data_IF_068699219283
#
_entry.id   IF_068699219283
#
_cell.length_a   1.000
_cell.length_b   1.000
_cell.length_c   1.000
_cell.angle_alpha   90.00
_cell.angle_beta   90.00
_cell.angle_gamma   90.00
#
_symmetry.space_group_name_H-M   'P 1'
#
loop_
_entity.id
_entity.type
_entity.pdbx_description
1 polymer ?
#
# COMPACT_ATOMS: atom_id res chain seq x y z
N UNK A 1 38.44 11.73 -12.92
CA UNK A 1 37.11 12.89 -12.20
C UNK A 1 36.16 13.46 -12.64
N UNK A 2 35.67 13.58 -14.08
CA UNK A 2 34.20 13.59 -14.86
C UNK A 2 33.72 12.59 -14.48
N UNK A 3 33.63 11.25 -14.41
CA UNK A 3 33.01 10.18 -14.17
C UNK A 3 32.16 10.29 -12.59
N UNK A 4 33.24 10.21 -11.53
CA UNK A 4 32.52 10.45 -10.23
C UNK A 4 31.71 11.01 -9.98
N UNK A 5 31.78 12.58 -10.80
CA UNK A 5 31.10 13.29 -10.66
C UNK A 5 29.46 13.21 -11.70
N UNK A 6 29.37 12.45 -12.41
CA UNK A 6 28.46 11.79 -13.19
C UNK A 6 27.60 11.04 -12.13
N UNK A 7 28.05 10.22 -11.21
CA UNK A 7 27.64 9.16 -10.68
C UNK A 7 27.41 9.61 -9.15
N UNK A 8 27.94 11.10 -9.12
CA UNK A 8 27.25 11.47 -7.94
C UNK A 8 25.93 12.38 -8.39
N UNK A 9 26.23 13.09 -9.08
CA UNK A 9 24.85 13.72 -9.93
C UNK A 9 23.87 12.21 -10.20
N UNK A 10 23.96 11.34 -10.66
CA UNK A 10 22.69 10.60 -10.96
C UNK A 10 22.24 9.73 -9.84
N UNK A 11 22.75 9.65 -8.83
CA UNK A 11 22.68 9.31 -7.41
C UNK A 11 21.95 10.43 -6.25
N UNK A 12 21.58 11.57 -6.84
CA UNK A 12 20.93 12.42 -6.05
C UNK A 12 19.68 12.70 -6.98
N UNK A 13 20.08 12.29 -8.10
CA UNK A 13 18.67 12.53 -8.75
C UNK A 13 17.88 11.36 -8.43
N UNK A 14 18.51 10.43 -8.52
CA UNK A 14 17.58 9.03 -8.37
C UNK A 14 16.81 8.81 -6.37
N UNK A 15 17.63 9.33 -5.36
CA UNK A 15 17.60 9.06 -4.38
C UNK A 15 16.76 10.62 -3.49
N UNK A 16 17.44 11.54 -4.03
CA UNK A 16 16.79 12.46 -3.25
C UNK A 16 17.57 12.90 -2.03
N UNK A 17 18.32 12.14 -1.80
CA UNK A 17 18.66 12.54 -0.37
C UNK A 17 17.96 10.84 0.47
N UNK A 18 16.87 10.17 0.08
CA UNK A 18 16.12 9.12 0.61
C UNK A 18 17.08 7.82 1.25
N UNK A 19 16.40 7.17 2.15
CA UNK A 19 17.43 5.43 2.07
C UNK A 19 17.12 4.70 0.73
N UNK A 20 17.89 3.73 0.79
CA UNK A 20 17.48 2.68 -0.49
C UNK A 20 16.41 1.72 0.27
N UNK A 21 15.43 1.79 -0.56
CA UNK A 21 14.55 0.72 -0.21
C UNK A 21 14.43 -0.59 -1.32
N UNK A 22 14.45 -1.72 -1.52
CA UNK A 22 14.45 -2.90 -2.51
C UNK A 22 13.92 -2.03 -3.86
N UNK A 23 12.50 -1.92 -3.61
CA UNK A 23 11.59 -1.37 -4.74
C UNK A 23 12.17 -0.15 -4.95
N UNK A 24 12.70 0.96 -4.19
CA UNK A 24 13.56 1.85 -4.92
C UNK A 24 14.36 2.03 -5.80
N UNK A 25 15.35 1.01 -5.43
CA UNK A 25 16.70 0.65 -6.69
C UNK A 25 16.68 0.40 -7.87
N UNK A 26 15.27 -0.60 -7.97
CA UNK A 26 15.11 -1.01 -9.25
C UNK A 26 14.17 0.26 -10.05
N UNK A 27 13.42 1.46 -9.40
CA UNK A 27 12.93 2.53 -9.59
C UNK A 27 14.25 3.57 -10.28
N UNK A 28 15.30 3.57 -9.44
CA UNK A 28 16.53 4.14 -9.42
C UNK A 28 17.10 4.06 -10.62
N UNK A 29 17.55 2.47 -11.00
CA UNK A 29 18.56 2.25 -11.96
C UNK A 29 17.90 2.88 -13.55
N UNK A 30 16.13 2.62 -13.21
CA UNK A 30 15.77 3.21 -14.59
C UNK A 30 16.04 4.77 -14.89
N UNK A 31 15.76 5.48 -13.82
CA UNK A 31 16.01 6.84 -13.46
C UNK A 31 17.02 7.40 -14.27
N UNK A 32 18.31 6.61 -13.38
CA UNK A 32 20.00 6.63 -13.81
C UNK A 32 19.69 6.93 -14.91
N UNK A 33 19.29 5.40 -16.08
CA UNK A 33 19.35 4.99 -17.50
C UNK A 33 19.12 5.95 -18.45
N UNK A 34 17.62 6.87 -18.04
CA UNK A 34 17.18 7.43 -18.52
C UNK A 34 17.83 9.19 -18.55
N UNK A 35 17.90 9.33 -17.57
CA UNK A 35 17.89 11.07 -17.40
C UNK A 35 19.37 11.20 -17.18
N UNK A 36 20.59 10.02 -16.55
CA UNK A 36 21.79 10.57 -16.57
C UNK A 36 22.04 9.68 -17.41
N UNK A 37 22.49 8.54 -18.25
CA UNK A 37 22.29 8.40 -19.40
C UNK A 37 23.17 7.20 -19.11
N UNK A 38 23.35 6.71 -17.91
CA UNK A 38 24.27 5.77 -17.34
C UNK A 38 23.84 4.37 -18.40
N UNK A 39 24.72 3.61 -18.57
CA UNK A 39 24.79 1.94 -19.03
C UNK A 39 23.78 1.25 -17.14
N UNK A 40 23.43 0.73 -17.71
CA UNK A 40 22.42 -0.26 -16.57
C UNK A 40 23.48 -0.86 -16.05
N UNK A 41 24.65 -1.63 -16.28
CA UNK A 41 25.89 -2.22 -15.72
C UNK A 41 26.53 -1.25 -14.40
N UNK A 42 26.17 -0.24 -14.56
CA UNK A 42 27.07 1.33 -13.85
C UNK A 42 25.79 1.13 -13.06
N UNK A 43 24.97 1.68 -13.36
CA UNK A 43 23.54 1.79 -12.46
C UNK A 43 23.64 1.16 -11.60
N UNK A 44 23.42 0.01 -11.55
CA UNK A 44 23.15 -1.61 -11.11
C UNK A 44 24.40 -1.75 -9.82
N UNK A 45 25.29 -1.19 -9.90
CA UNK A 45 27.00 -1.15 -9.48
C UNK A 45 26.47 -0.03 -8.35
N UNK A 46 26.57 1.15 -8.89
CA UNK A 46 26.06 2.26 -8.00
C UNK A 46 24.85 2.33 -6.77
N UNK A 47 23.73 1.80 -7.54
CA UNK A 47 22.82 0.94 -6.61
C UNK A 47 23.12 -0.04 -5.34
N UNK A 48 23.84 -0.88 -5.62
CA UNK A 48 24.28 -2.06 -5.38
C UNK A 48 23.06 -3.08 -5.34
N UNK A 49 22.59 -3.18 -6.40
CA UNK A 49 21.69 -4.09 -6.91
C UNK A 49 22.49 -5.23 -7.72
N UNK A 50 21.72 -6.57 -7.72
CA UNK A 50 22.28 -7.40 -8.21
C UNK A 50 21.84 -7.68 -9.42
N UNK A 51 22.84 -8.44 -10.52
CA UNK A 51 21.90 -8.93 -12.00
C UNK A 51 20.76 -9.53 -11.47
N UNK A 52 20.89 -10.58 -10.97
CA UNK A 52 19.39 -11.57 -11.00
C UNK A 52 18.56 -10.86 -10.34
N UNK A 53 18.27 -10.39 -9.20
CA UNK A 53 17.37 -9.47 -8.47
C UNK A 53 16.78 -8.30 -9.48
N UNK A 54 17.84 -7.56 -10.21
CA UNK A 54 17.35 -6.83 -11.42
C UNK A 54 16.41 -7.30 -12.70
N UNK A 55 16.68 -8.47 -13.02
CA UNK A 55 16.58 -9.05 -14.37
C UNK A 55 15.10 -10.28 -14.05
N UNK A 56 14.88 -10.48 -12.87
CA UNK A 56 13.79 -11.73 -12.35
C UNK A 56 13.42 -10.69 -11.08
N UNK A 57 12.24 -9.45 -11.26
CA UNK A 57 11.69 -9.27 -10.72
C UNK A 57 11.08 -10.38 -9.72
N UNK A 58 10.14 -10.28 -8.43
CA UNK A 58 9.58 -11.18 -7.69
C UNK A 58 8.46 -11.39 -8.30
N UNK A 59 8.22 -12.11 -9.39
CA UNK A 59 6.33 -12.57 -9.71
C UNK A 59 6.05 -12.83 -8.88
N UNK A 60 4.38 -11.85 -8.98
CA UNK A 60 3.31 -12.99 -8.35
C UNK A 60 2.57 -13.61 -8.67
N UNK A 61 2.76 -14.97 -7.92
CA UNK A 61 2.63 -16.29 -8.01
C UNK A 61 1.14 -16.58 -8.11
N UNK A 62 0.46 -16.97 -9.39
CA UNK A 62 -0.99 -16.91 -10.43
C UNK A 62 -1.78 -17.29 -8.95
N UNK A 63 -1.77 -18.03 -8.10
CA UNK A 63 -2.64 -18.26 -7.06
C UNK A 63 -2.68 -16.75 -6.28
N UNK A 64 -1.84 -15.96 -5.66
CA UNK A 64 -1.73 -14.98 -5.27
C UNK A 64 -2.60 -13.93 -5.90
N UNK A 65 -2.57 -14.00 -7.10
CA UNK A 65 -3.61 -12.76 -7.59
C UNK A 65 -4.92 -13.92 -7.64
N UNK A 66 -5.38 -14.60 -7.65
CA UNK A 66 -6.23 -15.55 -7.55
C UNK A 66 -7.14 -14.91 -6.10
N UNK A 67 -6.27 -15.38 -5.15
CA UNK A 67 -6.61 -15.18 -3.59
C UNK A 67 -6.50 -13.08 -3.61
N UNK A 68 -5.98 -12.70 -4.05
CA UNK A 68 -6.04 -11.05 -4.16
C UNK A 68 -7.56 -10.74 -5.08
N UNK A 69 -7.47 -11.61 -5.83
CA UNK A 69 -8.97 -10.61 -6.69
C UNK A 69 -10.08 -11.16 -5.96
N UNK A 70 -10.61 -12.46 -5.05
CA UNK A 70 -11.87 -12.72 -4.18
C UNK A 70 -11.43 -12.07 -3.04
N UNK A 71 -10.41 -11.76 -2.58
CA UNK A 71 -10.27 -10.71 -1.18
C UNK A 71 -11.02 -9.34 -1.80
N UNK A 72 -10.67 -8.75 -2.86
CA UNK A 72 -11.50 -7.68 -3.43
C UNK A 72 -12.70 -7.84 -3.51
N UNK A 73 -13.33 -8.73 -4.18
CA UNK A 73 -14.64 -8.87 -4.66
C UNK A 73 -15.60 -9.04 -3.41
N UNK A 74 -15.18 -9.90 -2.47
CA UNK A 74 -16.16 -9.82 -1.05
C UNK A 74 -15.69 -8.84 -0.23
N UNK A 75 -14.82 -7.55 -0.15
CA UNK A 75 -14.97 -6.66 0.58
C UNK A 75 -15.87 -5.33 -0.16
N UNK A 76 -15.71 -5.49 -1.59
CA UNK A 76 -16.80 -5.20 -2.22
C UNK A 76 -18.33 -5.38 -2.16
N UNK A 77 -18.16 -6.87 -2.11
CA UNK A 77 -19.82 -7.01 -1.68
C UNK A 77 -20.59 -7.04 -0.15
N UNK A 78 -19.48 -6.85 0.91
CA UNK A 78 -19.60 -6.65 1.87
C UNK A 78 -18.92 -5.48 2.78
N UNK A 79 -19.57 -4.12 2.35
CA UNK A 79 -18.31 -3.10 2.99
C UNK A 79 -18.13 -3.22 4.06
N UNK A 80 -18.97 -3.71 5.69
CA UNK A 80 -19.07 -3.63 6.80
C UNK A 80 -17.54 -4.50 7.07
N UNK A 81 -17.18 -5.43 6.57
CA UNK A 81 -16.53 -6.74 6.71
C UNK A 81 -14.55 -6.21 6.96
N UNK A 82 -14.24 -6.76 7.89
CA UNK A 82 -12.39 -6.70 8.03
C UNK A 82 -12.01 -7.65 7.73
N UNK A 83 -10.90 -7.54 7.72
CA UNK A 83 -9.86 -8.63 7.06
C UNK A 83 -10.44 -10.07 7.82
N UNK A 84 -10.23 -9.95 8.71
CA UNK A 84 -10.47 -11.01 10.10
C UNK A 84 -12.00 -12.44 9.59
N UNK A 85 -12.80 -11.06 9.38
CA UNK A 85 -14.27 -11.89 9.03
C UNK A 85 -13.88 -12.66 7.44
N UNK A 86 -12.98 -11.88 6.54
CA UNK A 86 -13.07 -12.32 5.04
C UNK A 86 -11.73 -13.54 5.00
N UNK A 87 -11.04 -13.20 6.23
CA UNK A 87 -10.40 -14.82 5.96
C UNK A 87 -11.03 -15.69 6.72
N UNK A 88 -11.67 -15.71 7.94
CA UNK A 88 -12.93 -17.14 8.11
C UNK A 88 -13.73 -17.46 6.68
N UNK A 89 -13.95 -16.19 6.05
CA UNK A 89 -14.87 -16.92 4.65
C UNK A 89 -14.05 -17.45 3.89
N UNK A 90 -12.75 -17.19 3.46
CA UNK A 90 -12.06 -17.31 3.09
C UNK A 90 -11.01 -19.02 3.31
N UNK A 91 -10.91 -19.09 4.37
CA UNK A 91 -10.40 -20.57 5.02
C UNK A 91 -10.76 -22.01 4.55
N UNK A 92 -12.39 -21.78 3.66
CA UNK A 92 -12.51 -23.20 3.09
C UNK A 92 -12.13 -23.38 1.18
N UNK A 93 -11.71 -22.08 1.16
CA UNK A 93 -11.16 -21.59 -0.51
C UNK A 93 -9.06 -21.78 -0.43
N UNK A 94 -8.95 -21.43 0.87
CA UNK A 94 -7.79 -21.19 0.80
C UNK A 94 -6.55 -21.50 2.33
N UNK A 95 -6.93 -23.07 2.83
CA UNK A 95 -6.57 -23.75 3.81
C UNK A 95 -5.50 -22.92 4.57
N UNK A 96 -4.01 -23.12 3.29
CA UNK A 96 -2.93 -22.52 3.82
C UNK A 96 -2.65 -21.03 4.27
N UNK A 97 -3.70 -20.15 4.46
CA UNK A 97 -3.10 -18.78 4.27
C UNK A 97 -3.75 -18.49 5.29
N UNK A 98 -2.41 -17.60 5.99
CA UNK A 98 -2.33 -17.03 7.35
C UNK A 98 -2.94 -15.54 7.61
N UNK A 99 -3.81 -14.85 8.26
CA UNK A 99 -5.08 -14.14 8.42
C UNK A 99 -4.10 -13.09 8.12
N UNK A 100 -2.63 -12.94 8.40
CA UNK A 100 -1.44 -11.59 8.31
C UNK A 100 -1.34 -11.49 7.15
N UNK A 101 -1.17 -12.28 6.19
CA UNK A 101 -1.43 -12.27 4.93
C UNK A 101 -2.40 -11.36 4.12
N UNK A 102 -3.94 -11.61 4.71
CA UNK A 102 -5.14 -11.05 4.34
C UNK A 102 -4.93 -9.89 4.41
N UNK A 103 -4.59 -9.33 5.42
CA UNK A 103 -4.66 -8.10 6.36
C UNK A 103 -3.46 -7.14 5.97
N UNK A 104 -2.00 -7.73 5.06
CA UNK A 104 -1.35 -7.28 3.80
C UNK A 104 -1.97 -6.58 2.89
N UNK A 105 -2.38 -7.56 2.15
CA UNK A 105 -3.71 -7.45 1.00
C UNK A 105 -4.60 -6.39 0.86
N UNK A 106 -5.21 -6.70 2.15
CA UNK A 106 -6.52 -5.87 2.36
C UNK A 106 -5.80 -4.41 2.51
N UNK A 107 -4.74 -4.36 2.76
CA UNK A 107 -4.56 -2.93 3.63
C UNK A 107 -3.46 -2.07 2.48
N UNK A 108 -3.06 -2.80 1.39
CA UNK A 108 -2.43 -2.53 0.11
C UNK A 108 -3.68 -2.17 -0.95
N UNK A 109 -4.43 -2.57 -1.02
CA UNK A 109 -5.61 -2.41 -1.56
C UNK A 109 -6.23 -1.30 -1.63
N UNK A 110 -6.28 -0.24 -0.10
CA UNK A 110 -7.20 0.13 0.64
C UNK A 110 -8.09 -0.16 0.85
N UNK A 111 -8.72 -1.23 1.10
CA UNK A 111 -10.17 -1.84 1.18
C UNK A 111 -10.75 -1.61 2.79
N UNK A 112 -9.83 -0.85 3.55
CA UNK A 112 -10.39 -0.35 5.19
C UNK A 112 -11.34 0.91 4.83
N UNK A 113 -12.44 0.18 5.80
CA UNK A 113 -13.68 1.45 5.58
C UNK A 113 -12.76 2.43 6.29
N UNK A 114 -13.43 3.41 6.15
CA UNK A 114 -12.71 4.58 6.58
C UNK A 114 -13.48 5.09 7.63
N UNK A 115 -13.51 5.42 8.95
CA UNK A 115 -14.05 5.35 10.30
C UNK A 115 -13.85 7.03 10.13
N UNK A 116 -15.25 7.28 9.95
CA UNK A 116 -16.45 8.11 9.85
C UNK A 116 -15.89 9.20 10.84
N UNK A 117 -14.81 10.23 10.75
CA UNK A 117 -14.54 11.41 11.69
C UNK A 117 -15.53 11.84 12.88
N UNK A 118 -15.56 11.69 13.83
CA UNK A 118 -16.73 11.76 14.82
C UNK A 118 -17.07 13.21 14.86
N UNK A 119 -17.58 14.06 13.72
CA UNK A 119 -18.02 15.22 14.03
C UNK A 119 -19.09 15.09 15.90
N UNK A 120 -18.90 16.01 16.60
CA UNK A 120 -19.03 16.21 17.08
C UNK A 120 -20.79 16.36 17.48
N UNK A 121 -21.26 15.11 17.82
CA UNK A 121 -23.11 15.19 17.88
C UNK A 121 -23.27 15.85 18.69
N UNK A 122 -24.28 17.12 18.45
CA UNK A 122 -25.04 18.18 18.99
C UNK A 122 -25.50 17.10 20.34
N UNK A 123 -25.82 16.93 21.43
CA UNK A 123 -26.05 16.42 22.80
C UNK A 123 -27.87 16.89 22.55
N UNK A 124 -28.66 16.32 21.42
CA UNK A 124 -30.20 16.55 21.66
C UNK A 124 -30.67 15.74 22.70
N UNK A 125 -30.54 16.69 23.69
CA UNK A 125 -31.32 16.39 25.02
C UNK A 125 -31.11 17.41 25.68
N UNK A 126 -31.60 18.62 25.46
CA UNK A 126 -32.46 20.22 25.54
C UNK A 126 -33.64 19.50 25.47
N UNK A 127 -34.12 18.74 26.84
CA UNK A 127 -35.40 18.55 26.90
C UNK A 127 -36.39 19.62 26.53
N UNK A 128 -37.34 18.82 25.67
CA UNK A 128 -38.62 19.73 25.58
C UNK A 128 -38.71 20.75 26.73
N UNK A 129 -38.85 21.85 26.76
CA UNK A 129 -39.19 22.92 27.91
C UNK A 129 -40.24 23.32 27.83
N UNK A 130 -41.54 22.60 28.93
CA UNK A 130 -43.10 22.73 29.06
C UNK A 130 -43.73 23.21 28.16
N UNK A 131 -44.50 22.68 27.15
CA UNK A 131 -45.33 23.98 26.36
C UNK A 131 -46.29 23.58 27.32
N UNK A 132 -47.16 24.69 27.59
CA UNK A 132 -48.15 24.87 28.73
C UNK A 132 -49.51 24.76 29.10
N UNK A 133 -50.72 25.10 30.01
CA UNK A 133 -51.69 25.08 29.68
C UNK A 133 -52.23 25.63 30.79
N UNK A 134 -52.82 27.61 30.87
CA UNK A 134 -53.65 28.05 31.42
C UNK A 134 -54.93 27.67 32.31
N UNK A 135 -55.31 27.62 33.53
CA UNK A 135 -56.65 28.58 33.47
C UNK A 135 -57.69 27.58 34.37
N UNK A 136 -57.25 28.24 35.79
CA UNK A 136 -58.77 28.32 36.64
C UNK A 136 -58.36 29.57 37.84
#
# INVERSE_FOLDING_TARGET
MAEARLDIRALNTAFGGKALAPQVKHAAVATMSGECGLRERRARRLVRLSRDSYRNPPETDAMTQEFNSKIVEIAHARRRFGYRRIHDMLRSHFPSVNHKRVFRLYSTANLAVRKRKEGQRPCQRARAAATGHDGQ
#
